data_IF_159173299156
#
_entry.id   IF_159173299156
#
_cell.length_a   1.000
_cell.length_b   1.000
_cell.length_c   1.000
_cell.angle_alpha   90.00
_cell.angle_beta   90.00
_cell.angle_gamma   90.00
#
_symmetry.space_group_name_H-M   'P 1'
#
loop_
_entity.id
_entity.type
_entity.pdbx_description
1 polymer ?
#
# COMPACT_ATOMS: atom_id res chain seq x y z
N UNK A 1 6.27 4.78 14.96
CA UNK A 1 5.50 4.41 13.71
C UNK A 1 5.61 2.86 14.39
N UNK A 2 4.30 2.43 14.81
CA UNK A 2 4.34 0.80 14.62
C UNK A 2 4.49 0.31 12.71
N UNK A 3 5.58 -0.40 12.60
CA UNK A 3 5.69 -1.60 11.68
C UNK A 3 5.30 -2.65 11.23
N UNK A 4 4.09 -3.00 11.04
CA UNK A 4 3.23 -4.30 10.49
C UNK A 4 3.41 -4.97 9.24
N UNK A 5 3.20 -6.37 9.34
CA UNK A 5 3.64 -6.95 8.11
C UNK A 5 2.17 -7.37 7.67
N UNK A 6 0.68 -6.98 8.28
CA UNK A 6 -0.43 -6.87 8.07
C UNK A 6 -1.06 -6.01 8.37
N UNK A 7 -1.65 -5.12 7.47
CA UNK A 7 -2.84 -4.15 7.94
C UNK A 7 -4.36 -4.44 6.99
N UNK A 8 -4.37 -2.71 7.08
CA UNK A 8 -5.35 -2.44 6.37
C UNK A 8 -5.44 -1.34 4.79
N UNK A 9 -5.82 -1.90 3.68
CA UNK A 9 -5.79 -0.42 3.17
C UNK A 9 -6.87 -0.14 2.31
N UNK A 10 -6.68 1.26 2.13
CA UNK A 10 -8.08 1.72 0.98
C UNK A 10 -7.28 1.72 -0.29
N UNK A 11 -8.46 1.17 -1.52
CA UNK A 11 -8.00 0.21 -2.88
C UNK A 11 -9.48 0.66 -3.46
N UNK A 12 -9.22 1.71 -3.97
CA UNK A 12 -10.43 2.12 -5.39
C UNK A 12 -11.70 2.59 -4.32
N UNK A 13 -11.34 3.05 -3.05
CA UNK A 13 -12.47 2.85 -2.06
C UNK A 13 -12.89 2.16 -1.42
N UNK A 14 -12.93 0.66 -2.03
CA UNK A 14 -12.86 -0.08 -0.51
C UNK A 14 -11.79 -0.67 0.28
N UNK A 15 -11.90 -1.45 1.85
CA UNK A 15 -10.94 -1.43 2.79
C UNK A 15 -10.56 -2.88 2.27
N UNK A 16 -9.55 -3.29 2.07
CA UNK A 16 -9.03 -4.47 1.73
C UNK A 16 -8.05 -4.85 2.75
N UNK A 17 -7.97 -6.21 3.18
CA UNK A 17 -6.54 -6.74 4.33
C UNK A 17 -5.55 -6.74 3.22
N UNK A 18 -4.38 -6.21 4.07
CA UNK A 18 -2.37 -6.26 3.21
C UNK A 18 -2.03 -6.83 3.93
N UNK A 19 -0.99 -7.66 2.80
CA UNK A 19 0.30 -7.93 3.63
C UNK A 19 1.41 -7.47 2.96
N UNK A 20 2.12 -6.51 3.47
CA UNK A 20 3.66 -6.30 3.17
C UNK A 20 4.75 -7.26 2.84
N UNK A 21 5.20 -7.33 2.06
CA UNK A 21 6.96 -7.90 1.61
C UNK A 21 8.17 -7.45 2.84
N UNK A 22 7.59 -5.65 2.43
CA UNK A 22 9.07 -5.17 3.36
C UNK A 22 8.20 -4.50 4.81
N UNK A 23 8.87 -3.80 5.60
CA UNK A 23 8.31 -2.60 6.81
C UNK A 23 7.62 -1.70 6.16
N UNK A 24 7.01 -1.46 6.74
CA UNK A 24 5.53 -0.44 5.82
C UNK A 24 4.63 0.17 7.60
N UNK A 25 5.45 1.41 7.29
CA UNK A 25 4.56 2.14 8.08
C UNK A 25 3.28 2.70 8.23
N UNK A 26 1.99 3.10 8.91
CA UNK A 26 0.53 3.15 8.55
C UNK A 26 1.11 4.43 7.93
N UNK A 27 -0.19 4.75 6.64
CA UNK A 27 -0.40 5.44 5.86
C UNK A 27 0.56 5.98 4.90
N UNK A 28 1.50 5.20 4.70
CA UNK A 28 2.08 5.17 3.72
C UNK A 28 1.24 4.72 2.48
N UNK A 29 1.76 5.00 1.29
CA UNK A 29 1.08 4.69 0.16
C UNK A 29 2.01 3.44 -0.44
N UNK A 30 0.79 2.32 -1.31
CA UNK A 30 1.46 1.37 -1.35
C UNK A 30 0.87 0.68 -2.83
N UNK A 31 1.88 -0.13 -3.54
CA UNK A 31 1.16 -0.87 -4.79
C UNK A 31 0.84 -2.38 -4.30
N UNK A 32 -0.63 -2.61 -5.06
CA UNK A 32 -0.55 -3.89 -5.24
C UNK A 32 0.34 -5.02 -6.02
N UNK A 33 0.54 -6.03 -5.69
CA UNK A 33 1.61 -7.00 -6.46
C UNK A 33 0.95 -8.42 -6.53
N UNK A 34 -0.57 -8.49 -5.67
CA UNK A 34 -0.92 -9.58 -6.08
C UNK A 34 -1.93 -9.95 -5.20
N UNK A 35 -3.20 -11.01 -5.22
CA UNK A 35 -4.23 -10.90 -5.02
C UNK A 35 -4.47 -12.72 -4.04
N UNK A 36 -4.82 -12.80 -2.93
CA UNK A 36 -4.80 -14.09 -2.09
C UNK A 36 -6.47 -14.13 -1.33
N UNK A 37 -7.07 -14.84 -2.21
CA UNK A 37 -8.52 -14.26 -1.61
C UNK A 37 -8.52 -13.05 -1.47
N UNK A 38 -8.99 -12.80 -0.25
CA UNK A 38 -9.89 -11.66 0.27
C UNK A 38 -8.44 -10.74 0.56
N UNK A 39 -7.19 -11.23 0.60
CA UNK A 39 -5.61 -10.30 1.13
C UNK A 39 -5.02 -10.33 -0.11
N UNK A 40 -4.51 -9.04 -0.13
CA UNK A 40 -3.79 -8.41 -0.77
C UNK A 40 -2.07 -8.42 -0.41
N UNK A 41 -1.47 -8.23 -1.45
CA UNK A 41 -0.07 -8.67 -1.22
C UNK A 41 0.57 -7.21 -1.81
N UNK A 42 1.06 -6.32 -0.95
CA UNK A 42 1.85 -4.89 -1.17
C UNK A 42 3.00 -4.90 -0.91
N UNK A 43 3.43 -3.92 -1.80
CA UNK A 43 4.60 -2.99 -1.72
C UNK A 43 4.53 -1.64 -1.38
N UNK A 44 5.84 -1.17 -0.33
CA UNK A 44 5.83 0.15 -0.61
C UNK A 44 5.72 0.65 -2.14
N UNK A 45 4.77 2.23 -2.20
CA UNK A 45 4.90 2.57 -3.76
C UNK A 45 6.03 3.26 -3.52
N UNK A 46 7.04 3.09 -5.04
CA UNK A 46 8.07 3.90 -4.99
C UNK A 46 7.19 5.22 -5.27
N UNK A 47 7.52 6.44 -4.46
CA UNK A 47 7.32 7.67 -5.10
C UNK A 47 7.66 8.02 -6.57
N UNK A 48 7.21 8.02 -7.74
CA UNK A 48 7.44 9.08 -8.77
C UNK A 48 7.57 10.45 -8.08
N UNK A 49 8.34 11.00 -8.22
CA UNK A 49 7.90 12.68 -7.80
C UNK A 49 6.61 13.15 -8.01
N UNK A 50 6.04 13.96 -7.03
CA UNK A 50 4.98 14.60 -7.90
C UNK A 50 4.94 14.96 -9.06
N UNK A 51 4.99 14.59 -10.21
CA UNK A 51 3.96 14.61 -11.62
C UNK A 51 2.99 15.25 -11.64
N UNK A 52 2.97 16.51 -11.11
CA UNK A 52 1.27 17.61 -11.14
C UNK A 52 1.95 19.11 -10.73
N UNK A 53 2.88 19.34 -11.00
CA UNK A 53 3.34 20.56 -10.92
C UNK A 53 3.97 20.98 -12.24
N UNK A 54 2.62 21.24 -12.98
CA UNK A 54 3.05 21.76 -14.38
C UNK A 54 1.94 22.60 -14.64
N UNK A 55 2.37 24.30 -14.28
CA UNK A 55 1.29 25.46 -14.36
C UNK A 55 -0.08 25.76 -14.02
#
# INVERSE_FOLDING_TARGET
>A
ASLSRVGWARVHGERWRVRSTSPLAAGRAVRVTGRRGLMLTVVPASNPSQEGEHT
#
